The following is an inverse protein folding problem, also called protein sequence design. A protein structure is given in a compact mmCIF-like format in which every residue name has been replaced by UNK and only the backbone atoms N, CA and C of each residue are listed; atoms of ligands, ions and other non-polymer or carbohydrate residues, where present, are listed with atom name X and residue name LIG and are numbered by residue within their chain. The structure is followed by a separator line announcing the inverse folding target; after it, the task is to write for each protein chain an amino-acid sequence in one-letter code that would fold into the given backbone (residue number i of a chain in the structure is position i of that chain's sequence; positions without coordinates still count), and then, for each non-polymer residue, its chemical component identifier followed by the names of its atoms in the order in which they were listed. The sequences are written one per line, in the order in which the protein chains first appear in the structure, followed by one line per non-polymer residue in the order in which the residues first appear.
data_IF_563070330424
#
_entry.id   IF_563070330424
#
_cell.length_a   1.000
_cell.length_b   1.000
_cell.length_c   1.000
_cell.angle_alpha   90.00
_cell.angle_beta   90.00
_cell.angle_gamma   90.00
#
_symmetry.space_group_name_H-M   'P 1'
#
loop_
_entity.id
_entity.type
_entity.pdbx_description
1 polymer ?
#
# COMPACT_ATOMS: atom_id res chain seq x y z
N UNK A 1 -25.57 -7.65 -4.72
CA UNK A 1 -23.74 -8.23 -4.79
C UNK A 1 -23.05 -6.69 -4.21
N UNK A 2 -22.38 -6.26 -3.35
CA UNK A 2 -21.63 -5.20 -3.44
C UNK A 2 -20.12 -5.51 -4.31
N UNK A 3 -20.40 -4.34 -5.41
CA UNK A 3 -19.29 -4.04 -6.56
C UNK A 3 -17.95 -4.17 -5.38
N UNK A 4 -16.76 -4.76 -5.78
CA UNK A 4 -15.45 -4.88 -5.08
C UNK A 4 -15.07 -3.66 -4.98
N UNK A 5 -13.98 -3.36 -3.86
CA UNK A 5 -13.24 -2.09 -3.90
C UNK A 5 -12.01 -2.54 -5.18
N UNK A 6 -11.51 -3.61 -5.33
CA UNK A 6 -10.55 -3.59 -6.38
C UNK A 6 -11.11 -5.01 -7.17
N UNK A 7 -10.40 -5.11 -8.74
CA UNK A 7 -10.97 -6.39 -9.40
C UNK A 7 -10.03 -6.38 -10.33
N UNK A 8 -9.51 -7.25 -11.20
CA UNK A 8 -8.47 -7.68 -11.81
C UNK A 8 -8.77 -6.46 -13.24
N UNK A 9 -7.52 -6.16 -13.53
CA UNK A 9 -7.61 -5.59 -14.73
C UNK A 9 -8.23 -5.64 -15.91
N UNK A 10 -8.75 -5.11 -16.86
CA UNK A 10 -9.28 -5.20 -18.43
C UNK A 10 -8.49 -5.55 -19.47
N UNK A 11 -7.44 -4.93 -19.12
CA UNK A 11 -5.80 -5.15 -20.05
C UNK A 11 -5.08 -6.12 -19.43
N UNK A 12 -4.32 -6.96 -19.65
CA UNK A 12 -3.10 -7.61 -19.17
C UNK A 12 -3.17 -8.29 -17.64
N UNK A 13 -2.48 -8.48 -16.84
CA UNK A 13 -2.50 -8.86 -15.63
C UNK A 13 -2.13 -8.32 -14.49
N UNK A 14 -3.29 -8.82 -13.47
CA UNK A 14 -2.79 -7.78 -12.12
C UNK A 14 -4.07 -6.87 -11.48
N UNK A 15 -3.95 -6.74 -10.23
CA UNK A 15 -5.61 -5.83 -9.83
C UNK A 15 -5.11 -4.27 -10.03
N UNK A 16 -6.69 -3.72 -10.26
CA UNK A 16 -7.08 -2.19 -10.54
C UNK A 16 -7.97 -2.16 -9.06
N UNK A 17 -8.03 -1.09 -8.55
CA UNK A 17 -9.01 -0.21 -8.03
C UNK A 17 -10.36 0.14 -9.33
N UNK A 18 -11.19 -0.08 -8.67
CA UNK A 18 -12.78 -0.11 -9.30
C UNK A 18 -13.41 0.39 -9.02
N UNK A 19 -13.38 0.91 -7.67
CA UNK A 19 -14.55 2.30 -6.91
C UNK A 19 -13.60 3.28 -6.46
N UNK A 20 -14.72 4.13 -5.60
CA UNK A 20 -14.36 5.26 -5.41
C UNK A 20 -12.94 4.73 -4.14
N UNK A 21 -13.61 4.20 -3.20
CA UNK A 21 -12.66 3.47 -2.11
C UNK A 21 -11.39 3.09 -2.27
N UNK A 22 -11.18 1.91 -3.34
CA UNK A 22 -9.71 1.36 -3.71
C UNK A 22 -8.88 2.58 -4.54
N UNK A 23 -9.29 3.74 -5.23
CA UNK A 23 -8.42 4.44 -5.75
C UNK A 23 -8.24 5.41 -3.71
N UNK A 24 -9.36 5.92 -2.98
CA UNK A 24 -8.93 6.45 -2.00
C UNK A 24 -7.82 5.84 -1.36
N UNK A 25 -8.00 4.28 -1.29
CA UNK A 25 -7.15 3.66 -0.57
C UNK A 25 -5.60 3.60 -1.22
N UNK A 26 -5.17 3.75 -2.74
CA UNK A 26 -4.28 3.87 -3.34
C UNK A 26 -3.37 5.16 -3.28
N UNK A 27 -4.60 6.06 -3.49
CA UNK A 27 -3.88 7.89 -2.56
C UNK A 27 -3.30 7.30 -0.97
N UNK A 28 -4.36 7.02 -0.12
CA UNK A 28 -3.70 6.71 1.08
C UNK A 28 -1.98 6.44 1.14
N UNK A 29 -2.25 4.88 0.34
CA UNK A 29 -0.92 4.35 0.41
C UNK A 29 0.21 5.26 0.00
N UNK A 30 0.16 6.11 -0.91
CA UNK A 30 1.43 6.72 -1.31
C UNK A 30 1.53 7.76 -0.49
N UNK A 31 0.30 8.58 -0.12
CA UNK A 31 0.72 9.51 1.32
C UNK A 31 1.64 8.93 2.30
N UNK A 32 0.67 7.47 3.01
CA UNK A 32 1.38 7.53 4.30
C UNK A 32 3.28 6.85 4.29
N UNK A 33 3.34 6.16 2.55
CA UNK A 33 4.34 5.64 2.60
C UNK A 33 5.40 7.41 2.02
N UNK A 34 4.53 8.20 1.96
CA UNK A 34 5.59 9.67 1.64
C UNK A 34 5.71 10.20 2.85
N UNK A 35 4.66 10.38 4.36
CA UNK A 35 5.01 10.97 5.91
C UNK A 35 5.69 9.69 6.41
N UNK A 36 5.98 8.69 6.20
CA UNK A 36 6.81 7.54 6.34
C UNK A 36 8.19 7.95 6.58
N UNK A 37 8.17 7.88 5.04
CA UNK A 37 10.14 7.91 4.77
C UNK A 37 10.51 9.89 5.35
N UNK A 38 9.27 10.27 5.08
CA UNK A 38 9.79 11.75 6.04
C UNK A 38 9.99 11.81 7.30
N UNK A 39 9.27 11.32 8.27
CA UNK A 39 9.17 11.50 9.80
C UNK A 39 9.72 10.09 10.20
N UNK A 40 9.53 8.87 9.94
CA UNK A 40 9.27 7.76 10.87
C UNK A 40 10.98 7.45 10.35
N UNK A 41 11.56 7.39 8.70
CA UNK A 41 12.36 6.85 8.33
C UNK A 41 13.71 7.29 9.32
N UNK A 42 13.46 8.86 9.81
CA UNK A 42 14.86 9.53 10.57
C UNK A 42 14.68 9.46 11.87
N UNK A 43 13.55 8.95 12.47
CA UNK A 43 13.61 8.60 13.96
C UNK A 43 13.79 6.32 14.14
N UNK A 44 13.44 6.25 13.08
CA UNK A 44 13.80 5.04 13.26
C UNK A 44 15.46 4.57 13.12
N UNK A 45 16.08 5.57 12.08
CA UNK A 45 17.18 5.15 11.99
C UNK A 45 18.19 6.06 13.37
N UNK A 46 17.66 6.96 13.62
CA UNK A 46 18.72 7.27 15.15
C UNK A 46 18.15 6.41 16.36
N UNK A 47 17.34 5.99 16.23
CA UNK A 47 17.22 4.39 17.44
C UNK A 47 17.67 3.29 16.78
N UNK A 48 17.78 2.71 15.80
CA UNK A 48 18.38 1.79 15.70
C UNK A 48 19.88 2.14 15.29
N UNK A 49 20.51 2.86 15.46
CA UNK A 49 21.69 3.10 14.38
C UNK A 49 21.98 2.49 12.45
N UNK A 50 21.18 2.03 12.77
CA UNK A 50 20.67 1.26 10.75
C UNK A 50 20.57 2.70 9.83
N UNK A 51 21.24 2.95 9.22
CA UNK A 51 21.16 3.49 7.72
C UNK A 51 19.68 4.22 7.12
N UNK A 52 19.41 5.05 7.23
CA UNK A 52 17.70 5.49 6.35
C UNK A 52 18.09 4.72 5.05
N UNK A 53 19.21 4.59 4.38
CA UNK A 53 18.80 3.89 3.11
C UNK A 53 18.50 2.58 3.39
N UNK A 54 18.46 1.71 4.71
CA UNK A 54 18.55 -0.16 4.47
C UNK A 54 16.74 -0.05 5.22
N UNK A 55 16.61 1.25 5.70
CA UNK A 55 15.07 2.03 6.67
C UNK A 55 14.07 1.84 5.39
N UNK A 56 14.11 3.21 4.85
CA UNK A 56 13.41 3.71 4.06
C UNK A 56 12.89 2.56 2.85
N UNK A 57 13.58 1.03 2.03
CA UNK A 57 12.71 0.46 1.59
C UNK A 57 11.89 -0.61 2.40
N UNK A 58 12.28 -0.87 3.43
CA UNK A 58 11.76 -1.50 4.69
C UNK A 58 10.47 -1.20 5.18
N UNK A 59 10.55 0.24 5.38
CA UNK A 59 8.93 0.85 5.39
C UNK A 59 7.73 0.84 3.96
N UNK A 60 8.88 1.20 2.66
CA UNK A 60 7.65 0.82 1.92
C UNK A 60 7.62 -0.52 1.29
N UNK A 61 8.28 -1.32 1.62
CA UNK A 61 7.37 -3.07 1.39
C UNK A 61 6.62 -3.11 2.48
N UNK A 62 7.17 -2.69 3.95
CA UNK A 62 5.57 -2.73 5.22
C UNK A 62 4.55 -2.25 4.75
N UNK A 63 4.64 -0.73 4.35
CA UNK A 63 3.34 -0.46 3.28
C UNK A 63 2.46 -1.35 2.33
N UNK A 64 3.61 -1.74 1.32
CA UNK A 64 2.66 -2.00 -0.03
C UNK A 64 2.53 -3.84 0.39
N UNK A 65 3.12 -4.47 1.37
CA UNK A 65 2.62 -5.80 2.03
C UNK A 65 0.98 -4.94 2.92
N UNK A 66 1.05 -4.26 3.88
CA UNK A 66 -0.07 -3.46 4.19
C UNK A 66 -1.55 -3.40 3.17
N UNK A 67 -0.96 -2.85 2.09
CA UNK A 67 -1.68 -2.53 0.30
C UNK A 67 -2.16 -4.36 0.00
N UNK A 68 -1.55 -5.14 -0.04
CA UNK A 68 -1.63 -5.91 -0.71
C UNK A 68 -3.07 -6.77 0.52
N UNK A 69 -2.44 -6.70 1.45
CA UNK A 69 -4.09 -7.46 2.68
C UNK A 69 -5.11 -6.66 2.78
N UNK A 70 -5.30 -5.16 2.03
CA UNK A 70 -6.55 -4.67 1.59
C UNK A 70 -6.99 -4.98 0.40
N UNK A 71 -6.61 -5.06 -0.32
CA UNK A 71 -6.71 -5.38 -1.58
C UNK A 71 -7.27 -7.15 -1.70
N UNK A 72 -6.29 -8.00 -1.15
CA UNK A 72 -7.15 -9.51 -0.58
C UNK A 72 -7.97 -9.68 0.19
N UNK A 73 -8.69 -8.81 1.28
CA UNK A 73 -9.72 -8.24 1.77
C UNK A 73 -10.95 -8.10 1.37
N UNK A 74 -10.75 -6.91 0.06
CA UNK A 74 -11.66 -5.99 -0.30
C UNK A 74 -11.89 -6.38 -1.91
N UNK A 75 -11.41 -7.36 -2.29
CA UNK A 75 -11.23 -8.43 -3.73
C UNK A 75 -12.50 -8.32 -4.06
N UNK A 76 -12.97 -8.18 -4.93
CA UNK A 76 -14.06 -9.23 -5.60
C UNK A 76 -13.95 -10.04 -6.14
N UNK A 77 -14.74 -11.69 -5.46
CA UNK A 77 -14.22 -12.61 -5.82
C UNK A 77 -15.84 -12.77 -6.48
N UNK A 78 -15.12 -13.71 -7.78
CA UNK A 78 -15.88 -14.11 -8.99
C UNK A 78 -16.56 -15.39 -8.34
N UNK A 79 -17.28 -15.31 -7.57
CA UNK A 79 -18.82 -16.76 -7.68
C UNK A 79 -18.53 -17.95 -8.29
#
# INVERSE_FOLDING_TARGET
MGKGWFGPKTIGWGVTAKSWQGWLVTIALVVLIAISVRWLGPALSDLSGIDRVFITPLIALTWLAIYCVIIWLTYEKKA
#
